data_IF_430818446293
#
_entry.id   IF_430818446293
#
_cell.length_a   1.000
_cell.length_b   1.000
_cell.length_c   1.000
_cell.angle_alpha   90.00
_cell.angle_beta   90.00
_cell.angle_gamma   90.00
#
_symmetry.space_group_name_H-M   'P 1'
#
loop_
_entity.id
_entity.type
_entity.pdbx_description
1 polymer ?
#
# COMPACT_ATOMS: atom_id res chain seq x y z
N UNK A 1 10.66 -5.38 18.24
CA UNK A 1 10.47 -4.15 17.43
C UNK A 1 10.36 -4.98 16.08
N UNK A 2 9.60 -3.94 15.31
CA UNK A 2 8.87 -3.90 14.18
C UNK A 2 9.56 -2.83 13.71
N UNK A 3 10.02 -3.25 12.04
CA UNK A 3 11.04 -2.06 11.47
C UNK A 3 9.83 -2.17 9.42
N UNK A 4 9.58 -1.50 9.37
CA UNK A 4 8.57 -1.05 7.96
C UNK A 4 9.70 -0.50 7.04
N UNK A 5 9.85 -1.23 5.88
CA UNK A 5 10.04 -0.96 4.57
C UNK A 5 9.35 -0.74 3.35
N UNK A 6 9.66 0.31 3.15
CA UNK A 6 7.85 0.52 1.69
C UNK A 6 9.16 1.36 0.25
N UNK A 7 9.22 0.34 -0.64
CA UNK A 7 9.92 1.58 -1.99
C UNK A 7 9.21 2.70 -2.36
N UNK A 8 10.07 3.84 -2.91
CA UNK A 8 10.23 4.66 -2.69
C UNK A 8 9.90 4.87 -4.24
N UNK A 9 9.13 6.16 -5.04
CA UNK A 9 8.50 6.14 -6.16
C UNK A 9 9.87 5.70 -7.19
N UNK A 10 11.04 5.66 -6.80
CA UNK A 10 12.16 4.81 -7.29
C UNK A 10 12.41 3.40 -8.00
N UNK A 11 11.53 2.61 -6.45
CA UNK A 11 11.27 1.37 -6.04
C UNK A 11 12.61 1.12 -5.46
N UNK A 12 13.16 1.88 -4.56
CA UNK A 12 14.21 1.61 -3.57
C UNK A 12 13.31 1.63 -2.40
N UNK A 13 13.55 0.48 -1.25
CA UNK A 13 12.79 0.05 0.01
C UNK A 13 13.27 1.65 1.16
N UNK A 14 12.53 1.96 1.10
CA UNK A 14 13.19 3.14 2.34
C UNK A 14 12.29 3.14 3.60
N UNK A 15 12.71 3.22 4.85
CA UNK A 15 12.03 3.20 6.37
C UNK A 15 10.31 4.18 5.86
N UNK A 16 9.61 3.48 6.46
CA UNK A 16 7.95 3.86 6.29
C UNK A 16 7.73 4.55 7.68
N UNK A 17 7.80 6.15 7.53
CA UNK A 17 7.13 6.70 8.93
C UNK A 17 5.46 6.75 9.21
N UNK A 18 5.29 6.73 10.22
CA UNK A 18 3.83 6.95 10.46
C UNK A 18 3.14 5.74 9.88
N UNK A 19 3.37 4.38 9.98
CA UNK A 19 3.05 3.06 9.67
C UNK A 19 2.32 1.96 11.08
N UNK A 20 0.91 2.27 11.13
CA UNK A 20 0.45 1.70 12.33
C UNK A 20 0.92 -0.42 12.10
N UNK A 21 1.41 -0.35 13.21
CA UNK A 21 1.39 -1.86 13.06
C UNK A 21 0.44 -2.32 14.52
N UNK A 22 -0.29 -3.25 14.49
CA UNK A 22 -0.45 -4.34 15.10
C UNK A 22 -0.43 -5.33 15.39
N UNK A 23 0.14 -5.43 16.53
CA UNK A 23 0.76 -7.22 17.01
C UNK A 23 -0.76 -7.88 17.56
N UNK A 24 -1.51 -8.93 16.68
CA UNK A 24 -2.35 -9.96 17.13
C UNK A 24 -1.77 -11.44 17.64
N UNK A 25 -2.29 -11.59 18.61
CA UNK A 25 -1.83 -13.39 19.12
C UNK A 25 -2.33 -14.26 18.21
N UNK A 26 -2.96 -13.83 17.00
CA UNK A 26 -3.43 -14.64 16.04
C UNK A 26 -3.33 -14.07 14.86
N UNK A 27 -2.99 -15.36 13.64
CA UNK A 27 -2.91 -15.12 12.12
C UNK A 27 -4.49 -14.33 11.96
N UNK A 28 -4.90 -12.93 11.20
CA UNK A 28 -5.72 -12.05 10.84
C UNK A 28 -5.98 -12.94 9.78
N UNK A 29 -5.38 -13.35 8.83
CA UNK A 29 -5.83 -14.04 7.30
C UNK A 29 -6.53 -15.32 7.73
N UNK A 30 -6.39 -16.11 8.42
CA UNK A 30 -6.71 -17.67 8.95
C UNK A 30 -8.35 -17.22 9.37
N UNK A 31 -8.69 -16.01 10.53
CA UNK A 31 -10.03 -15.89 10.40
C UNK A 31 -10.79 -15.29 9.54
N UNK A 32 -9.84 -14.38 8.50
CA UNK A 32 -10.91 -14.17 7.13
C UNK A 32 -11.03 -14.76 6.23
N UNK A 33 -10.24 -15.99 5.93
CA UNK A 33 -10.93 -17.36 5.22
C UNK A 33 -11.66 -17.74 6.05
N UNK A 34 -11.53 -17.97 6.89
CA UNK A 34 -13.05 -19.05 7.72
C UNK A 34 -14.08 -18.30 7.76
N UNK A 35 -13.91 -17.42 7.54
CA UNK A 35 -15.58 -16.26 7.33
C UNK A 35 -15.49 -16.43 5.59
N UNK A 36 -14.72 -16.28 5.17
CA UNK A 36 -15.45 -16.43 3.55
C UNK A 36 -15.43 -17.36 3.07
N UNK A 37 -15.23 -18.95 4.00
CA UNK A 37 -15.26 -20.16 3.53
C UNK A 37 -16.93 -20.72 3.77
N UNK A 38 -17.16 -19.50 4.58
CA UNK A 38 -18.90 -19.67 5.01
C UNK A 38 -19.41 -18.50 4.93
N UNK A 39 -19.26 -17.69 3.45
CA UNK A 39 -19.76 -17.23 2.95
C UNK A 39 -20.86 -17.24 2.06
N UNK A 40 -22.53 -17.25 2.40
CA UNK A 40 -23.49 -17.70 1.69
C UNK A 40 -23.58 -16.97 -0.03
N UNK A 41 -22.65 -16.08 -0.61
CA UNK A 41 -22.96 -15.57 -1.62
C UNK A 41 -21.23 -15.59 -2.28
N UNK A 42 -21.24 -15.89 -3.73
CA UNK A 42 -19.68 -15.79 -4.27
C UNK A 42 -19.07 -14.27 -4.04
N UNK A 43 -17.85 -13.82 -4.11
CA UNK A 43 -16.92 -12.83 -4.12
C UNK A 43 -17.57 -12.31 -5.36
N UNK A 44 -17.48 -11.48 -5.88
CA UNK A 44 -17.89 -10.75 -6.84
C UNK A 44 -16.45 -10.84 -7.62
N UNK A 45 -17.28 -11.24 -8.79
CA UNK A 45 -15.65 -11.40 -10.00
C UNK A 45 -15.19 -9.57 -10.32
N UNK A 46 -13.85 -9.44 -9.73
CA UNK A 46 -12.91 -8.48 -9.83
C UNK A 46 -11.97 -8.39 -10.83
N UNK A 47 -11.84 -9.09 -11.88
CA UNK A 47 -11.06 -9.45 -12.74
C UNK A 47 -11.13 -8.32 -13.91
N UNK A 48 -12.54 -7.55 -14.74
CA UNK A 48 -12.20 -6.44 -15.12
C UNK A 48 -11.81 -5.16 -14.13
N UNK A 49 -11.88 -5.11 -13.07
CA UNK A 49 -11.68 -3.52 -12.08
C UNK A 49 -9.73 -4.50 -11.92
N UNK A 50 -9.61 -5.33 -11.41
CA UNK A 50 -8.12 -5.55 -11.66
C UNK A 50 -7.26 -5.18 -12.91
N UNK A 51 -7.69 -5.58 -14.16
CA UNK A 51 -7.08 -4.96 -14.99
C UNK A 51 -7.28 -3.73 -15.56
N UNK A 52 -8.53 -2.72 -15.29
CA UNK A 52 -8.21 -1.23 -15.40
C UNK A 52 -7.54 -0.68 -14.06
N UNK A 53 -6.92 -1.42 -12.95
CA UNK A 53 -5.95 -0.69 -12.33
C UNK A 53 -4.72 -1.21 -12.61
N UNK A 54 -4.22 -2.48 -13.79
CA UNK A 54 -3.07 -2.67 -14.34
C UNK A 54 -2.97 -2.09 -15.24
N UNK A 55 -3.83 -1.01 -16.17
CA UNK A 55 -3.94 -0.61 -16.91
C UNK A 55 -3.45 0.88 -16.57
N UNK A 56 -3.97 1.47 -15.48
CA UNK A 56 -3.82 2.56 -14.71
C UNK A 56 -1.88 2.75 -13.57
N UNK A 57 -1.97 1.20 -13.62
CA UNK A 57 -0.62 1.69 -13.11
C UNK A 57 0.38 2.45 -13.60
N UNK A 58 0.80 2.22 -15.10
CA UNK A 58 2.09 2.29 -15.89
C UNK A 58 2.01 3.45 -15.98
N UNK A 59 0.82 4.28 -16.63
CA UNK A 59 0.53 6.08 -16.68
C UNK A 59 1.18 6.50 -15.75
N UNK A 60 0.76 6.41 -14.91
CA UNK A 60 0.31 6.86 -13.00
C UNK A 60 2.14 6.95 -12.56
N UNK A 61 2.64 5.68 -12.64
CA UNK A 61 3.53 5.51 -11.72
C UNK A 61 4.98 6.68 -13.07
N UNK A 62 4.50 6.65 -14.24
CA UNK A 62 5.44 7.22 -15.07
C UNK A 62 5.36 8.92 -14.77
N UNK A 63 3.91 9.21 -14.83
CA UNK A 63 3.51 10.82 -14.29
C UNK A 63 4.27 11.18 -12.96
N UNK A 64 4.39 10.18 -12.13
CA UNK A 64 4.67 10.60 -10.62
C UNK A 64 6.20 10.49 -10.72
N UNK A 65 6.98 9.55 -11.50
CA UNK A 65 8.42 9.59 -11.55
C UNK A 65 8.89 11.27 -12.66
N UNK A 66 8.04 11.84 -13.56
CA UNK A 66 8.31 12.18 -13.82
C UNK A 66 8.44 14.17 -13.85
N UNK A 67 7.19 13.72 -12.62
CA UNK A 67 7.14 15.11 -12.24
C UNK A 67 8.04 15.28 -10.84
N UNK A 68 8.07 14.28 -10.71
CA UNK A 68 10.06 14.43 -9.61
C UNK A 68 11.08 15.11 -10.26
N UNK A 69 11.22 14.51 -11.43
CA UNK A 69 12.26 14.95 -12.20
C UNK A 69 12.22 16.61 -12.80
N UNK A 70 10.96 16.77 -13.18
CA UNK A 70 10.58 18.22 -13.36
C UNK A 70 11.02 18.92 -12.25
N UNK A 71 10.40 18.60 -10.77
CA UNK A 71 11.02 19.67 -9.82
C UNK A 71 12.26 19.86 -9.65
N UNK A 72 12.92 18.56 -10.11
CA UNK A 72 14.81 18.45 -9.31
C UNK A 72 15.39 18.95 -10.58
N UNK A 73 14.75 19.25 -11.71
CA UNK A 73 15.38 20.35 -12.94
C UNK A 73 15.11 21.70 -12.56
N UNK A 74 13.66 22.18 -12.23
CA UNK A 74 13.63 23.32 -11.71
C UNK A 74 14.30 23.69 -10.79
N UNK A 75 14.55 23.26 -10.34
CA UNK A 75 15.44 23.56 -8.86
C UNK A 75 17.07 23.30 -8.87
N UNK A 76 17.49 22.50 -9.97
CA UNK A 76 19.07 22.57 -10.39
C UNK A 76 19.11 23.88 -11.33
N UNK A 77 17.91 24.40 -12.61
CA UNK A 77 17.99 25.33 -13.08
C UNK A 77 17.83 26.44 -12.54
N UNK A 78 16.82 26.58 -11.17
CA UNK A 78 17.46 27.87 -10.50
C UNK A 78 18.44 28.06 -9.68
N UNK A 79 19.09 27.28 -9.79
CA UNK A 79 20.82 27.16 -9.03
C UNK A 79 21.97 27.64 -9.83
N UNK A 80 21.83 27.76 -11.30
CA UNK A 80 22.76 27.26 -12.09
C UNK A 80 23.19 28.85 -12.43
N UNK A 81 24.27 28.30 -12.84
CA UNK A 81 25.40 30.03 -13.43
C UNK A 81 24.63 30.22 -14.89
N UNK A 82 25.12 30.99 -15.78
CA UNK A 82 24.79 31.21 -17.29
C UNK A 82 25.75 29.74 -18.27
N UNK A 83 26.46 29.12 -17.66
CA UNK A 83 27.08 28.11 -18.13
C UNK A 83 26.04 26.87 -17.68
N UNK A 84 25.22 25.90 -19.24
CA UNK A 84 24.62 24.99 -18.37
C UNK A 84 23.09 25.09 -18.04
N UNK A 85 22.93 26.75 -18.19
CA UNK A 85 20.89 26.85 -18.16
C UNK A 85 20.42 26.70 -19.18
N UNK A 86 20.96 26.76 -20.66
CA UNK A 86 20.16 26.48 -21.75
C UNK A 86 20.37 24.86 -21.94
N UNK A 87 21.06 24.33 -21.55
CA UNK A 87 20.94 22.26 -21.58
C UNK A 87 19.99 22.33 -20.36
N UNK A 88 20.12 22.67 -19.26
CA UNK A 88 18.83 22.33 -18.31
C UNK A 88 17.39 22.88 -18.84
N UNK A 89 17.37 23.99 -19.56
CA UNK A 89 16.14 24.44 -19.72
C UNK A 89 15.65 23.68 -21.04
N UNK A 90 16.58 22.74 -22.07
CA UNK A 90 16.28 22.07 -23.04
C UNK A 90 15.54 20.19 -22.69
N UNK A 91 16.66 20.09 -21.22
CA UNK A 91 16.08 19.40 -20.37
C UNK A 91 14.53 19.28 -19.74
N UNK A 92 14.31 20.27 -19.43
CA UNK A 92 12.60 20.61 -18.47
C UNK A 92 11.79 20.73 -19.64
N UNK A 93 12.45 21.06 -20.70
CA UNK A 93 10.81 21.56 -21.94
C UNK A 93 11.02 20.01 -22.58
N UNK A 94 12.18 18.93 -22.88
CA UNK A 94 11.31 17.39 -23.18
C UNK A 94 10.88 16.78 -21.79
N UNK A 95 11.10 16.74 -20.91
CA UNK A 95 10.37 16.47 -19.38
C UNK A 95 8.91 17.13 -19.32
N UNK A 96 8.62 18.51 -20.22
CA UNK A 96 7.33 18.98 -20.15
C UNK A 96 6.78 18.19 -21.37
N UNK A 97 7.03 18.46 -22.31
CA UNK A 97 6.91 17.16 -23.28
C UNK A 97 5.72 15.89 -23.11
N UNK A 98 6.69 14.77 -22.06
CA UNK A 98 6.63 14.00 -21.86
C UNK A 98 5.65 13.61 -20.75
N UNK A 99 5.44 14.58 -20.17
CA UNK A 99 4.47 15.32 -18.53
C UNK A 99 3.11 15.33 -19.34
N UNK A 100 3.09 16.37 -20.09
CA UNK A 100 1.97 16.29 -20.99
C UNK A 100 1.19 15.03 -22.15
N UNK A 101 2.20 14.28 -22.46
CA UNK A 101 1.59 13.16 -23.09
C UNK A 101 1.01 11.87 -21.95
N UNK A 102 2.03 11.63 -20.32
CA UNK A 102 1.44 11.01 -19.90
C UNK A 102 0.39 11.44 -19.21
N UNK A 103 -0.16 12.55 -18.87
CA UNK A 103 -1.11 13.19 -18.03
C UNK A 103 -2.36 12.48 -19.31
N UNK A 104 -2.30 12.89 -20.51
CA UNK A 104 -3.52 12.34 -21.45
C UNK A 104 -3.49 10.83 -21.10
N UNK A 105 -2.56 9.90 -21.20
CA UNK A 105 -2.69 8.31 -21.18
C UNK A 105 -2.99 7.79 -19.23
N UNK A 106 -3.00 9.17 -18.69
CA UNK A 106 -3.32 8.96 -17.12
C UNK A 106 -5.09 9.28 -17.15
N UNK A 107 -5.25 10.34 -17.91
CA UNK A 107 -6.78 10.69 -17.69
C UNK A 107 -7.34 9.91 -18.35
N UNK A 108 -6.91 9.46 -19.66
CA UNK A 108 -7.94 8.31 -20.28
C UNK A 108 -7.59 7.09 -19.55
N UNK A 109 -6.78 6.26 -18.84
CA UNK A 109 -6.93 5.16 -18.31
C UNK A 109 -7.88 5.60 -16.81
N UNK A 110 -8.00 6.72 -16.34
CA UNK A 110 -8.79 7.09 -14.90
C UNK A 110 -10.15 7.06 -15.64
N UNK A 111 -10.53 7.87 -16.79
CA UNK A 111 -11.81 8.09 -17.62
C UNK A 111 -12.36 6.28 -17.57
N UNK A 112 -11.25 5.48 -18.40
CA UNK A 112 -11.92 3.79 -18.21
C UNK A 112 -11.81 3.30 -16.84
N UNK A 113 -11.08 3.82 -15.78
CA UNK A 113 -11.40 3.03 -14.72
C UNK A 113 -12.65 3.35 -13.73
N UNK A 114 -12.78 4.72 -13.80
CA UNK A 114 -14.35 5.54 -12.86
C UNK A 114 -15.33 4.62 -13.49
N UNK A 115 -16.41 3.96 -14.44
CA UNK A 115 -17.32 3.55 -14.42
C UNK A 115 -17.25 1.88 -13.54
N UNK A 116 -16.07 1.33 -13.91
CA UNK A 116 -15.77 0.19 -12.90
C UNK A 116 -15.34 0.35 -11.43
N UNK A 117 -15.25 1.03 -10.70
CA UNK A 117 -15.09 1.23 -9.61
C UNK A 117 -16.21 1.60 -8.97
N UNK A 118 -17.00 2.78 -9.64
CA UNK A 118 -18.03 2.75 -9.41
C UNK A 118 -19.34 2.24 -9.30
N UNK A 119 -19.14 0.70 -10.25
CA UNK A 119 -20.12 -0.09 -10.18
C UNK A 119 -19.68 -1.25 -9.78
N UNK A 120 -18.55 -1.71 -9.60
CA UNK A 120 -18.15 -3.23 -8.91
C UNK A 120 -17.82 -2.73 -7.29
N UNK A 121 -17.05 -1.62 -6.78
CA UNK A 121 -16.54 -1.45 -5.27
C UNK A 121 -17.72 -1.35 -4.11
N UNK A 122 -18.81 -0.82 -4.59
CA UNK A 122 -20.50 -1.06 -4.17
C UNK A 122 -20.55 -2.56 -3.73
N UNK A 123 -20.24 -3.12 -4.59
CA UNK A 123 -20.87 -4.69 -4.37
C UNK A 123 -19.65 -5.24 -3.89
N UNK A 124 -18.18 -4.91 -4.25
CA UNK A 124 -17.34 -5.67 -3.05
C UNK A 124 -17.12 -5.56 -1.98
N UNK A 125 -17.81 -4.34 -1.68
CA UNK A 125 -17.62 -3.54 -0.01
C UNK A 125 -19.08 -4.41 1.10
N UNK A 126 -20.50 -4.61 -0.13
CA UNK A 126 -21.38 -5.34 0.41
C UNK A 126 -21.40 -6.60 0.98
N UNK A 127 -20.19 -7.19 -0.71
CA UNK A 127 -19.83 -8.74 -0.18
C UNK A 127 -19.29 -8.91 1.13
N UNK A 128 -17.91 -7.71 1.21
CA UNK A 128 -17.44 -7.76 2.41
C UNK A 128 -17.72 -7.82 4.14
N UNK A 129 -18.96 -6.83 3.87
CA UNK A 129 -19.53 -6.63 4.83
C UNK A 129 -20.86 -7.82 5.45
N UNK A 130 -21.22 -8.03 4.79
CA UNK A 130 -22.07 -9.33 5.00
C UNK A 130 -21.19 -10.61 5.24
N UNK A 131 -20.11 -10.72 4.26
CA UNK A 131 -19.25 -11.97 4.77
C UNK A 131 -18.61 -12.04 5.90
N UNK A 132 -17.67 -11.17 6.26
CA UNK A 132 -17.05 -10.67 7.66
C UNK A 132 -18.04 -10.19 8.42
N UNK A 133 -19.17 -10.75 8.94
CA UNK A 133 -20.07 -10.31 9.88
C UNK A 133 -19.41 -11.32 10.95
N UNK A 134 -19.19 -10.54 11.87
CA UNK A 134 -18.91 -11.74 13.09
C UNK A 134 -17.14 -11.24 13.55
N UNK A 135 -16.71 -10.96 12.68
CA UNK A 135 -15.07 -10.84 12.53
C UNK A 135 -15.17 -10.27 13.80
N UNK A 136 -15.38 -9.06 13.99
CA UNK A 136 -15.23 -8.66 15.71
C UNK A 136 -15.23 -9.79 17.32
N UNK A 137 -16.47 -10.49 16.79
CA UNK A 137 -16.25 -11.56 17.74
C UNK A 137 -15.41 -12.61 18.10
N UNK A 138 -14.94 -12.70 16.65
CA UNK A 138 -13.98 -13.89 15.90
C UNK A 138 -12.60 -13.06 16.99
N UNK A 139 -12.62 -12.06 16.53
CA UNK A 139 -11.16 -11.38 16.69
C UNK A 139 -11.07 -11.71 18.37
N UNK A 140 -12.36 -11.09 19.01
CA UNK A 140 -11.93 -10.96 20.16
C UNK A 140 -11.97 -12.57 20.87
N UNK A 141 -13.02 -13.13 20.67
CA UNK A 141 -12.23 -15.08 20.75
C UNK A 141 -10.93 -15.41 20.92
N UNK A 142 -10.32 -15.06 19.69
CA UNK A 142 -9.00 -15.48 19.49
C UNK A 142 -8.37 -14.79 20.58
N UNK A 143 -8.58 -13.26 20.30
CA UNK A 143 -7.50 -12.86 21.52
C UNK A 143 -7.48 -13.32 23.11
N UNK A 144 -9.28 -13.35 23.52
CA UNK A 144 -8.80 -14.02 25.04
C UNK A 144 -8.98 -15.59 24.80
N UNK A 145 -8.80 -16.68 23.81
CA UNK A 145 -8.68 -18.23 23.66
C UNK A 145 -6.71 -17.72 23.87
N UNK A 146 -6.20 -16.63 23.50
CA UNK A 146 -4.66 -16.60 23.75
C UNK A 146 -4.08 -16.22 24.79
N UNK A 147 -5.27 -15.62 25.71
CA UNK A 147 -4.74 -14.48 27.24
C UNK A 147 -4.18 -13.54 26.53
N UNK A 148 -3.79 -12.82 25.15
CA UNK A 148 -3.24 -11.65 25.35
C UNK A 148 -3.80 -10.69 24.58
N UNK A 149 -3.59 -9.33 24.42
CA UNK A 149 -4.37 -8.32 24.51
C UNK A 149 -3.89 -8.03 23.17
N UNK A 150 -3.85 -7.56 21.87
CA UNK A 150 -3.31 -6.84 20.87
C UNK A 150 -2.90 -5.73 21.39
N UNK A 151 -1.59 -5.22 20.74
CA UNK A 151 -0.96 -4.28 21.14
C UNK A 151 -0.53 -3.36 19.41
N UNK A 152 -0.59 -1.82 19.90
CA UNK A 152 -0.50 -1.43 18.78
C UNK A 152 0.74 0.05 18.79
N UNK A 153 1.51 0.32 17.80
CA UNK A 153 2.04 1.27 17.39
C UNK A 153 2.13 1.87 16.35
N UNK A 154 3.10 3.06 16.38
CA UNK A 154 2.98 3.53 14.72
C UNK A 154 4.61 3.80 14.74
N UNK A 155 5.22 3.43 13.33
CA UNK A 155 6.41 3.73 13.12
C UNK A 155 7.37 4.99 13.42
N UNK A 156 8.22 5.48 13.47
CA UNK A 156 9.14 6.63 13.79
C UNK A 156 9.58 7.20 12.47
N UNK A 157 10.28 7.69 12.31
CA UNK A 157 11.08 8.23 10.89
C UNK A 157 12.16 7.59 10.80
N UNK A 158 12.73 6.80 11.67
CA UNK A 158 13.63 5.49 10.81
C UNK A 158 13.04 3.65 10.80
N UNK A 159 11.09 3.97 10.68
CA UNK A 159 10.65 3.24 10.05
C UNK A 159 10.16 2.02 11.37
N UNK A 160 10.62 2.99 12.54
CA UNK A 160 10.37 1.13 13.72
C UNK A 160 9.36 1.93 14.09
N UNK A 161 8.81 0.63 14.51
CA UNK A 161 7.36 0.49 15.83
C UNK A 161 8.33 -0.68 16.84
N UNK A 162 8.15 -0.09 18.30
CA UNK A 162 8.75 -0.21 19.20
C UNK A 162 7.62 -0.97 20.35
N UNK A 163 7.21 -2.21 20.88
CA UNK A 163 6.86 -2.24 22.05
C UNK A 163 7.35 -3.01 22.81
N UNK A 164 7.22 -2.86 23.92
CA UNK A 164 7.54 -2.58 25.01
C UNK A 164 6.15 -4.13 25.90
N UNK A 165 7.46 -5.01 26.57
CA UNK A 165 7.03 -6.22 27.77
C UNK A 165 5.80 -6.80 26.91
N UNK A 166 6.05 -7.19 25.38
CA UNK A 166 5.57 -8.43 24.87
C UNK A 166 5.96 -9.87 25.12
N UNK A 167 4.70 -10.82 25.63
CA UNK A 167 5.40 -11.71 26.26
C UNK A 167 5.78 -13.09 25.35
N UNK A 168 6.72 -13.39 25.60
CA UNK A 168 7.20 -14.59 24.65
C UNK A 168 6.08 -15.36 24.34
N UNK A 169 5.23 -15.29 23.47
CA UNK A 169 4.21 -15.92 23.04
C UNK A 169 3.90 -15.52 21.02
N UNK A 170 2.81 -16.38 20.52
CA UNK A 170 3.39 -16.48 19.40
C UNK A 170 2.12 -15.11 18.81
N UNK A 171 2.73 -14.25 18.40
CA UNK A 171 2.62 -13.06 17.78
C UNK A 171 2.36 -12.94 16.23
N UNK A 172 1.24 -12.12 15.49
CA UNK A 172 1.66 -11.78 14.19
C UNK A 172 1.79 -9.97 14.07
N UNK A 173 2.56 -9.77 13.12
CA UNK A 173 2.86 -8.48 13.02
C UNK A 173 1.48 -7.86 11.55
N UNK A 174 0.62 -7.11 11.78
CA UNK A 174 -0.32 -6.87 10.72
C UNK A 174 -0.12 -4.95 10.52
N UNK A 175 0.17 -4.81 9.44
CA UNK A 175 0.40 -3.66 9.06
C UNK A 175 -0.15 -3.36 7.45
N UNK A 176 -0.27 -2.54 7.29
CA UNK A 176 -1.02 -1.53 5.89
C UNK A 176 -0.14 -0.12 5.67
N UNK A 177 0.30 -0.09 4.26
CA UNK A 177 1.18 1.36 4.04
C UNK A 177 0.55 1.41 2.16
N UNK A 178 0.60 2.25 2.18
CA UNK A 178 0.24 2.68 0.48
C UNK A 178 1.40 1.83 -0.95
N UNK A 179 0.86 1.88 -1.43
CA UNK A 179 2.02 1.64 -2.88
C UNK A 179 2.32 3.10 -3.56
N UNK A 180 3.28 3.85 -3.42
CA UNK A 180 3.48 4.96 -3.79
C UNK A 180 3.36 4.80 -5.50
N UNK A 181 3.98 3.74 -5.98
CA UNK A 181 3.69 3.25 -7.24
C UNK A 181 2.17 2.80 -7.80
N UNK A 182 1.30 2.80 -6.81
CA UNK A 182 0.15 2.18 -7.28
C UNK A 182 -1.12 2.40 -6.51
N UNK A 183 -1.83 3.47 -6.83
CA UNK A 183 -2.59 4.60 -5.62
C UNK A 183 -3.93 3.63 -5.55
N UNK A 184 -4.20 2.15 -6.50
CA UNK A 184 -5.04 1.64 -6.03
C UNK A 184 -4.85 -0.08 -5.89
N UNK A 185 -3.57 0.23 -4.87
CA UNK A 185 -2.80 -0.88 -4.27
C UNK A 185 -2.21 -0.49 -2.97
N UNK A 186 -2.12 -1.25 -1.95
CA UNK A 186 -1.75 -1.33 -0.69
C UNK A 186 -0.98 -2.27 -0.54
N UNK A 187 0.09 -2.14 0.75
CA UNK A 187 0.81 -2.95 1.10
C UNK A 187 0.36 -3.41 2.22
N UNK A 188 0.14 -4.90 2.53
CA UNK A 188 -0.49 -5.24 3.64
C UNK A 188 0.77 -6.64 4.01
N UNK A 189 0.85 -6.66 5.56
CA UNK A 189 1.30 -7.40 6.23
C UNK A 189 0.79 -8.22 6.99
N UNK A 190 1.06 -9.94 7.15
CA UNK A 190 0.41 -10.37 8.41
C UNK A 190 1.43 -11.88 8.49
N UNK A 191 2.64 -11.40 9.14
CA UNK A 191 3.70 -11.83 9.37
C UNK A 191 4.28 -12.49 10.39
N UNK A 192 4.31 -13.70 10.90
CA UNK A 192 4.79 -14.20 12.29
C UNK A 192 5.95 -13.75 12.95
N UNK A 193 5.65 -13.38 14.37
CA UNK A 193 6.70 -12.65 15.01
C UNK A 193 7.85 -14.07 15.20
N UNK A 194 8.99 -13.74 14.67
CA UNK A 194 10.15 -15.05 14.69
C UNK A 194 11.68 -14.15 15.11
N UNK A 195 10.90 -13.94 16.46
CA UNK A 195 12.37 -13.23 17.46
C UNK A 195 12.05 -12.31 17.70
N UNK A 196 13.04 -11.28 18.31
CA UNK A 196 12.86 -9.66 19.50
C UNK A 196 12.78 -8.91 17.39
N UNK A 197 13.18 -9.10 16.61
CA UNK A 197 13.04 -7.99 15.30
C UNK A 197 12.48 -8.47 14.24
N UNK A 198 11.58 -7.69 13.77
CA UNK A 198 10.56 -8.64 12.30
C UNK A 198 10.99 -7.09 11.47
N UNK A 199 11.72 -7.58 10.12
CA UNK A 199 11.32 -6.40 8.77
C UNK A 199 10.08 -6.97 8.09
N UNK A 200 9.34 -5.73 7.80
CA UNK A 200 8.22 -5.53 7.16
C UNK A 200 8.47 -5.13 5.93
N UNK A 201 8.82 -5.57 4.67
CA UNK A 201 9.10 -5.07 3.58
C UNK A 201 8.66 -6.09 2.46
N UNK A 202 8.41 -5.61 1.21
CA UNK A 202 7.79 -5.92 -0.21
C UNK A 202 8.27 -7.61 -0.48
N UNK A 203 8.88 -8.45 0.04
CA UNK A 203 9.46 -9.63 -0.15
C UNK A 203 8.71 -10.54 0.87
N UNK A 204 8.28 -10.41 1.81
CA UNK A 204 6.65 -10.54 3.00
C UNK A 204 5.66 -10.11 2.88
N UNK A 205 5.28 -8.86 2.08
CA UNK A 205 4.52 -7.91 1.68
C UNK A 205 3.37 -8.76 0.56
N UNK A 206 2.22 -8.86 0.83
CA UNK A 206 1.27 -8.63 -0.30
C UNK A 206 0.34 -7.55 -0.89
N UNK A 207 0.77 -7.52 -2.10
CA UNK A 207 0.20 -5.93 -2.27
C UNK A 207 -1.35 -6.38 -2.95
N UNK A 208 -2.09 -5.36 -2.04
CA UNK A 208 -3.66 -6.19 -2.09
C UNK A 208 -4.37 -4.88 -2.75
N UNK A 209 -4.89 -4.98 -3.71
CA UNK A 209 -6.30 -4.14 -4.59
C UNK A 209 -7.04 -3.32 -3.38
N UNK A 210 -7.09 -1.98 -3.76
CA UNK A 210 -8.30 -0.81 -2.81
C UNK A 210 -9.15 -0.99 -3.69
N UNK A 211 -10.59 -1.06 -2.77
CA UNK A 211 -11.99 -1.06 -3.83
C UNK A 211 -12.81 -0.09 -3.52
#
# INVERSE_FOLDING_TARGET
MVRVMVPGVDGTPAPANGVEVVLLPYDRDSLVRLLEARATSPRPATAALDSAFARFREPFARYALLSVRQRTLQDSLSAAGADGRAALQARLDSVAGELAATARALEAARAALAPLRDSLGPRIRAWEDSTRRGYDSLSKAAAWAARQEPRADSTDAGGVARFADVPRARWWAVAYSWDVSDPNRQWYWNVPLAGDTVVLDPTNATRRPRY
#
